data_IF_426957884215
#
_entry.id   IF_426957884215
#
_cell.length_a   1.000
_cell.length_b   1.000
_cell.length_c   1.000
_cell.angle_alpha   90.00
_cell.angle_beta   90.00
_cell.angle_gamma   90.00
#
_symmetry.space_group_name_H-M   'P 1'
#
loop_
_entity.id
_entity.type
_entity.pdbx_description
1 polymer ?
#
# COMPACT_ATOMS: atom_id res chain seq x y z
N UNK A 1 1.54 -1.53 -9.87
CA UNK A 1 0.71 -2.94 -8.59
C UNK A 1 1.62 -2.79 -7.25
N UNK A 2 0.93 -3.26 -5.79
CA UNK A 2 1.21 -3.22 -4.63
C UNK A 2 1.21 -4.80 -4.60
N UNK A 3 2.55 -4.73 -4.06
CA UNK A 3 2.61 -6.05 -3.17
C UNK A 3 2.39 -6.43 -1.76
N UNK A 4 0.87 -6.29 -1.23
CA UNK A 4 0.64 -6.18 -0.06
C UNK A 4 1.16 -7.11 0.60
N UNK A 5 1.26 -6.83 2.14
CA UNK A 5 0.76 -8.02 3.26
C UNK A 5 -0.64 -8.53 3.41
N UNK A 6 -1.07 -9.42 4.16
CA UNK A 6 -2.45 -9.98 4.56
C UNK A 6 -3.18 -8.60 4.88
N UNK A 7 -4.18 -8.35 4.63
CA UNK A 7 -5.36 -7.52 5.50
C UNK A 7 -6.28 -8.13 6.06
N UNK A 8 -6.31 -8.55 7.54
CA UNK A 8 -6.61 -9.55 8.15
C UNK A 8 -8.25 -8.73 8.28
N UNK A 9 -8.50 -7.57 8.44
CA UNK A 9 -10.13 -7.14 8.01
C UNK A 9 -11.04 -7.53 6.97
N UNK A 10 -10.31 -7.78 5.90
CA UNK A 10 -11.34 -8.14 4.77
C UNK A 10 -10.93 -9.73 4.19
N UNK A 11 -10.07 -10.16 5.23
CA UNK A 11 -9.59 -11.63 4.74
C UNK A 11 -8.57 -12.04 3.94
N UNK A 12 -7.98 -10.68 3.41
CA UNK A 12 -7.13 -11.13 2.28
C UNK A 12 -5.97 -11.51 2.49
N UNK A 13 -5.68 -12.20 1.36
CA UNK A 13 -3.58 -12.88 2.03
C UNK A 13 -3.09 -11.79 1.13
N UNK A 14 -1.48 -12.23 1.62
CA UNK A 14 -0.46 -11.31 0.73
C UNK A 14 -0.62 -11.54 -0.35
N UNK A 15 -0.94 -10.41 -1.43
CA UNK A 15 -1.32 -10.53 -2.86
C UNK A 15 -0.17 -9.47 -3.51
N UNK A 16 -0.06 -9.40 -4.73
CA UNK A 16 0.18 -8.63 -5.71
C UNK A 16 -0.97 -7.98 -6.47
N UNK A 17 -1.76 -6.81 -6.29
CA UNK A 17 -2.58 -6.28 -7.14
C UNK A 17 -2.69 -4.71 -7.34
N UNK A 18 -3.91 -4.87 -7.94
CA UNK A 18 -3.74 -2.89 -9.16
C UNK A 18 -4.85 -2.34 -7.94
N UNK A 19 -3.91 -1.00 -7.58
CA UNK A 19 -5.07 -0.26 -6.92
C UNK A 19 -4.88 1.07 -7.69
N UNK A 20 -6.43 1.50 -7.77
CA UNK A 20 -6.82 3.23 -8.57
C UNK A 20 -5.82 4.04 -7.89
N UNK A 21 -5.01 4.87 -8.31
CA UNK A 21 -4.57 6.42 -7.52
C UNK A 21 -5.95 7.47 -7.93
N UNK A 22 -6.17 7.69 -6.61
CA UNK A 22 -6.99 9.22 -7.06
C UNK A 22 -5.85 10.22 -8.10
N UNK A 23 -6.55 10.86 -8.12
CA UNK A 23 -6.03 12.84 -8.33
C UNK A 23 -4.63 13.31 -7.79
N UNK A 24 -4.89 12.86 -6.18
CA UNK A 24 -4.71 13.73 -5.17
C UNK A 24 -3.05 12.87 -4.51
N UNK A 25 -3.26 11.44 -5.21
CA UNK A 25 -1.86 10.43 -4.75
C UNK A 25 -0.78 11.03 -5.72
N UNK A 26 0.43 11.31 -5.14
CA UNK A 26 1.67 11.93 -5.99
C UNK A 26 2.68 10.36 -5.89
N UNK A 27 2.37 9.52 -6.88
CA UNK A 27 3.34 8.75 -7.07
C UNK A 27 4.56 8.75 -7.46
N UNK A 28 5.38 9.73 -8.27
CA UNK A 28 6.38 10.02 -8.18
C UNK A 28 7.37 10.25 -6.43
N UNK A 29 6.19 10.26 -5.57
CA UNK A 29 7.49 10.23 -3.98
C UNK A 29 7.45 8.75 -4.32
N UNK A 30 7.27 7.83 -4.08
CA UNK A 30 7.43 6.45 -4.29
C UNK A 30 8.55 5.81 -5.42
N UNK A 31 9.78 4.47 -5.41
CA UNK A 31 10.16 3.98 -5.90
C UNK A 31 9.88 3.19 -5.77
N UNK A 32 9.83 2.69 -6.87
CA UNK A 32 9.53 0.93 -7.20
C UNK A 32 10.65 0.21 -6.58
N UNK A 33 10.11 -0.67 -5.81
CA UNK A 33 10.28 -1.65 -5.06
C UNK A 33 10.51 -1.30 -3.27
N UNK A 34 10.46 0.07 -2.86
CA UNK A 34 10.69 0.56 -1.66
C UNK A 34 9.29 0.31 -1.00
N UNK A 35 9.70 -0.15 0.19
CA UNK A 35 7.72 -0.03 1.06
C UNK A 35 7.68 0.73 1.21
N UNK A 36 6.01 0.76 0.94
CA UNK A 36 5.29 2.07 0.99
C UNK A 36 3.88 2.08 2.41
N UNK A 37 4.05 2.85 2.73
CA UNK A 37 2.33 3.01 3.72
C UNK A 37 1.46 3.41 2.75
N UNK A 38 0.21 2.78 2.65
CA UNK A 38 -0.68 3.04 1.82
C UNK A 38 -2.30 3.02 2.31
N UNK A 39 -3.08 3.71 2.10
CA UNK A 39 -4.86 3.21 2.64
C UNK A 39 -5.66 3.40 1.59
N UNK A 40 -6.49 2.07 1.35
CA UNK A 40 -7.26 2.63 0.21
C UNK A 40 -8.67 2.16 1.06
N UNK A 41 -9.43 2.67 -0.35
CA UNK A 41 -10.92 2.41 -0.22
C UNK A 41 -11.78 1.50 -1.02
N UNK A 42 -12.89 1.19 -0.92
CA UNK A 42 -13.53 0.17 -1.64
C UNK A 42 -14.41 1.58 -2.43
N UNK A 43 -14.54 1.07 -3.65
CA UNK A 43 -15.31 1.92 -4.65
C UNK A 43 -16.15 0.65 -5.80
N UNK A 44 -17.33 1.14 -6.69
CA UNK A 44 -18.30 0.77 -7.45
C UNK A 44 -17.60 0.38 -8.48
N UNK A 45 -16.48 0.63 -8.82
CA UNK A 45 -15.17 -0.14 -9.83
C UNK A 45 -14.14 -0.65 -9.07
N UNK A 46 -13.92 -0.99 -7.81
CA UNK A 46 -13.04 -1.48 -7.29
C UNK A 46 -12.11 -0.91 -6.36
N UNK A 47 -10.82 -0.98 -5.62
CA UNK A 47 -9.99 -0.29 -4.78
C UNK A 47 -9.48 1.11 -5.17
N UNK A 48 -9.33 1.78 -4.75
CA UNK A 48 -9.19 3.37 -4.68
C UNK A 48 -8.02 3.78 -3.86
N UNK A 49 -6.77 4.36 -4.05
CA UNK A 49 -5.59 5.05 -2.95
C UNK A 49 -6.25 6.11 -2.69
N UNK A 50 -6.26 6.27 -0.90
CA UNK A 50 -6.40 7.52 -0.36
C UNK A 50 -5.69 8.28 0.10
N UNK A 51 -4.30 7.54 0.61
CA UNK A 51 -3.13 7.41 1.17
C UNK A 51 -2.03 6.88 0.30
N UNK A 52 -0.67 7.03 0.09
CA UNK A 52 0.17 6.56 -0.30
C UNK A 52 1.76 7.08 0.28
N UNK A 53 2.55 6.87 0.94
CA UNK A 53 3.25 6.98 2.08
C UNK A 53 4.69 6.60 1.40
N UNK A 54 5.94 6.72 1.27
CA UNK A 54 7.55 6.02 1.63
C UNK A 54 7.26 6.07 3.17
N UNK A 55 8.16 4.29 3.03
CA UNK A 55 8.14 4.05 4.17
C UNK A 55 9.93 3.95 4.90
N UNK A 56 10.07 4.97 5.25
CA UNK A 56 11.61 5.15 6.05
C UNK A 56 12.45 3.93 5.74
N UNK A 57 13.29 3.77 4.91
CA UNK A 57 13.96 2.08 5.48
C UNK A 57 14.61 1.34 6.33
N UNK A 58 14.81 2.53 7.26
CA UNK A 58 14.81 1.92 8.62
C UNK A 58 13.89 1.51 9.64
N UNK A 59 13.03 1.56 8.83
CA UNK A 59 11.59 1.66 10.18
C UNK A 59 11.19 -0.64 9.89
N UNK A 60 11.97 -0.79 9.00
CA UNK A 60 11.89 -2.43 9.32
C UNK A 60 12.82 -3.46 10.81
N UNK A 61 13.30 -2.27 11.72
CA UNK A 61 13.80 -3.02 12.05
C UNK A 61 12.85 -2.82 13.75
N UNK A 62 12.28 -3.91 14.19
CA UNK A 62 11.21 -3.62 14.78
C UNK A 62 10.22 -4.80 15.55
N UNK A 63 11.02 -5.96 15.27
CA UNK A 63 10.52 -7.25 15.96
C UNK A 63 12.13 -8.13 16.36
N UNK A 64 12.57 -7.83 17.50
CA UNK A 64 13.47 -8.68 18.06
C UNK A 64 13.06 -9.00 18.94
N UNK A 65 11.93 -10.19 19.28
CA UNK A 65 11.52 -11.31 20.61
C UNK A 65 11.31 -12.94 19.73
#
# INVERSE_FOLDING_TARGET
TIDHKPVPEIGWPSMVMAFKASSKIDLMSVKVGAPVRFAFRETETGYELDMLEPMPEDAETGDEQ
#
